data_IF_503082087837
#
_entry.id   IF_503082087837
#
_cell.length_a   1.000
_cell.length_b   1.000
_cell.length_c   1.000
_cell.angle_alpha   90.00
_cell.angle_beta   90.00
_cell.angle_gamma   90.00
#
_symmetry.space_group_name_H-M   'P 1'
#
loop_
_entity.id
_entity.type
_entity.pdbx_description
1 polymer ?
#
# COMPACT_ATOMS: atom_id res chain seq x y z
N UNK A 1 83.91 18.15 -3.83
CA UNK A 1 83.42 17.18 -2.87
C UNK A 1 82.83 17.28 -1.72
N UNK A 2 83.43 18.64 -0.79
CA UNK A 2 82.29 18.58 0.91
C UNK A 2 81.16 18.97 1.13
N UNK A 3 80.70 19.86 -0.49
CA UNK A 3 79.38 20.22 -0.19
C UNK A 3 78.00 19.22 -0.37
N UNK A 4 78.53 18.15 -1.41
CA UNK A 4 77.82 16.79 -1.75
C UNK A 4 77.82 15.97 -0.68
N UNK A 5 78.27 15.67 0.15
CA UNK A 5 78.55 14.76 1.18
C UNK A 5 77.65 15.49 2.71
N UNK A 6 77.92 16.98 2.70
CA UNK A 6 76.65 17.28 3.73
C UNK A 6 75.86 17.39 3.14
N UNK A 7 75.49 17.65 1.93
CA UNK A 7 73.79 17.44 1.31
C UNK A 7 73.21 16.09 1.39
N UNK A 8 73.86 14.85 1.56
CA UNK A 8 73.81 13.50 1.65
C UNK A 8 73.61 13.48 3.05
N UNK A 9 74.43 13.71 4.30
CA UNK A 9 74.50 13.53 5.22
C UNK A 9 72.97 14.13 5.83
N UNK A 10 72.63 14.83 5.69
CA UNK A 10 71.37 15.92 5.74
C UNK A 10 69.89 15.07 5.28
N UNK A 11 70.28 14.31 3.91
CA UNK A 11 69.39 13.91 3.10
C UNK A 11 68.88 13.03 4.05
N UNK A 12 70.08 12.21 4.49
CA UNK A 12 69.88 10.45 5.60
C UNK A 12 69.37 11.33 6.89
N UNK A 13 69.47 12.17 8.01
CA UNK A 13 69.27 12.53 8.58
C UNK A 13 67.54 12.63 8.72
N UNK A 14 66.95 13.40 7.76
CA UNK A 14 65.76 13.59 6.85
C UNK A 14 64.99 11.93 6.43
N UNK A 15 65.55 11.01 6.31
CA UNK A 15 64.92 10.08 6.21
C UNK A 15 64.91 9.05 7.30
N UNK A 16 65.92 9.09 8.81
CA UNK A 16 65.37 8.81 9.21
C UNK A 16 64.35 9.75 10.38
N UNK A 17 64.60 10.61 10.38
CA UNK A 17 63.40 11.18 10.82
C UNK A 17 62.30 11.27 10.98
N UNK A 18 62.08 10.49 9.11
CA UNK A 18 60.65 10.16 8.68
C UNK A 18 59.97 9.44 9.35
N UNK A 19 61.29 8.03 9.24
CA UNK A 19 61.28 6.59 9.42
C UNK A 19 60.62 6.27 10.99
N UNK A 20 60.87 7.43 11.78
CA UNK A 20 60.65 7.50 12.72
C UNK A 20 59.64 8.12 13.43
N UNK A 21 58.88 8.98 12.82
CA UNK A 21 57.99 9.73 12.74
C UNK A 21 56.73 8.41 11.98
N UNK A 22 56.52 7.55 11.33
CA UNK A 22 55.99 6.96 10.38
C UNK A 22 55.80 5.71 11.55
N UNK A 23 56.95 5.37 12.30
CA UNK A 23 56.96 4.23 13.34
C UNK A 23 56.18 4.65 14.16
N UNK A 24 56.06 5.97 14.79
CA UNK A 24 55.18 6.38 15.21
C UNK A 24 53.61 6.45 15.46
N UNK A 25 53.20 6.98 13.88
CA UNK A 25 52.07 6.83 13.29
C UNK A 25 51.18 5.69 13.21
N UNK A 26 52.18 4.23 12.93
CA UNK A 26 52.20 2.86 13.12
C UNK A 26 51.48 2.47 13.99
N UNK A 27 52.21 2.88 15.57
CA UNK A 27 52.22 2.66 16.77
C UNK A 27 50.67 3.01 17.07
N UNK A 28 50.73 4.32 16.72
CA UNK A 28 49.18 4.96 16.81
C UNK A 28 48.21 4.48 16.76
N UNK A 29 48.51 4.06 15.05
CA UNK A 29 47.15 3.30 13.79
C UNK A 29 47.18 2.07 14.87
N UNK A 30 47.42 1.32 15.35
CA UNK A 30 47.67 -0.30 15.58
C UNK A 30 46.55 -0.28 17.27
N UNK A 31 47.18 0.74 18.02
CA UNK A 31 46.44 1.11 18.98
C UNK A 31 44.77 1.97 18.50
N UNK A 32 44.63 2.97 17.79
CA UNK A 32 42.91 2.86 17.28
C UNK A 32 42.91 1.73 16.98
N UNK A 33 43.27 0.97 15.68
CA UNK A 33 42.68 -0.17 15.51
C UNK A 33 42.32 -1.45 15.97
N UNK A 34 42.91 -1.81 17.32
CA UNK A 34 42.23 -2.38 18.52
C UNK A 34 41.74 -1.84 19.64
N UNK A 35 41.37 -0.63 19.52
CA UNK A 35 40.50 0.28 20.30
C UNK A 35 39.13 0.10 19.86
N UNK A 36 39.15 0.55 17.85
CA UNK A 36 37.71 0.25 17.38
C UNK A 36 37.44 -1.41 17.08
N UNK A 37 38.32 -2.55 17.53
CA UNK A 37 37.68 -4.04 17.19
C UNK A 37 37.13 -4.09 18.43
N UNK A 38 37.14 -3.49 19.61
CA UNK A 38 36.91 -4.05 21.07
C UNK A 38 35.48 -2.69 20.98
N UNK A 39 35.56 -1.87 20.12
CA UNK A 39 34.44 -0.74 20.20
C UNK A 39 33.42 -1.66 19.48
N UNK A 40 33.68 -2.46 18.26
CA UNK A 40 32.71 -3.00 17.76
C UNK A 40 31.85 -4.26 17.85
N UNK A 41 33.48 -5.17 18.71
CA UNK A 41 32.59 -6.23 19.91
C UNK A 41 31.44 -5.89 20.49
N UNK A 42 31.63 -4.67 21.50
CA UNK A 42 30.76 -4.03 22.60
C UNK A 42 29.47 -3.56 21.99
N UNK A 43 29.16 -3.34 20.44
CA UNK A 43 28.36 -3.12 19.69
C UNK A 43 27.39 -4.08 19.39
N UNK A 44 28.37 -5.17 19.06
CA UNK A 44 27.25 -6.42 18.67
C UNK A 44 27.18 -7.26 19.70
N UNK A 45 27.83 -7.08 20.65
CA UNK A 45 26.96 -7.52 21.78
C UNK A 45 25.64 -6.54 22.43
N UNK A 46 25.74 -5.33 22.30
CA UNK A 46 24.61 -4.55 22.55
C UNK A 46 23.24 -4.39 21.93
N UNK A 47 23.97 -4.91 20.65
CA UNK A 47 22.74 -5.18 19.10
C UNK A 47 21.89 -6.76 19.70
N UNK A 48 22.92 -7.59 19.83
CA UNK A 48 22.38 -9.15 20.62
C UNK A 48 21.59 -8.98 21.49
N UNK A 49 21.91 -7.77 22.23
CA UNK A 49 21.08 -8.14 23.69
C UNK A 49 19.84 -7.44 23.85
N UNK A 50 19.64 -6.22 22.65
CA UNK A 50 18.65 -5.38 22.42
C UNK A 50 18.12 -6.28 21.44
N UNK A 51 18.42 -7.44 20.70
CA UNK A 51 17.50 -8.05 19.68
C UNK A 51 17.16 -9.28 20.61
N UNK A 52 17.30 -9.69 21.71
CA UNK A 52 16.83 -10.32 22.71
C UNK A 52 15.23 -10.46 23.26
N UNK A 53 15.14 -11.79 23.44
CA UNK A 53 13.72 -10.94 24.89
C UNK A 53 13.80 -10.42 25.99
N UNK A 54 14.76 -10.06 26.59
CA UNK A 54 15.31 -9.07 27.83
C UNK A 54 15.14 -7.52 26.99
N UNK A 55 15.65 -7.15 25.50
CA UNK A 55 15.11 -6.30 24.89
C UNK A 55 14.06 -5.91 24.10
N UNK A 56 13.78 -5.46 22.41
CA UNK A 56 12.85 -5.26 21.91
C UNK A 56 12.15 -6.74 20.93
N UNK A 57 12.98 -7.96 21.62
CA UNK A 57 12.14 -9.45 21.48
C UNK A 57 10.94 -9.83 21.47
N UNK A 58 10.47 -9.36 22.60
CA UNK A 58 9.37 -9.27 23.03
C UNK A 58 8.43 -8.66 22.38
N UNK A 59 8.48 -7.36 21.60
CA UNK A 59 7.77 -6.27 21.34
C UNK A 59 7.84 -6.64 19.85
N UNK A 60 8.87 -7.13 19.06
CA UNK A 60 8.62 -7.68 17.93
C UNK A 60 7.77 -9.31 17.69
N UNK A 61 7.88 -10.25 18.60
CA UNK A 61 6.81 -11.28 18.82
C UNK A 61 5.33 -10.46 19.05
N UNK A 62 5.01 -9.40 20.11
CA UNK A 62 3.95 -8.87 19.80
C UNK A 62 3.37 -8.13 18.44
N UNK A 63 4.67 -7.66 18.16
CA UNK A 63 4.05 -6.99 16.12
C UNK A 63 3.58 -8.27 15.44
N UNK A 64 4.07 -9.21 15.77
CA UNK A 64 4.30 -9.79 14.93
C UNK A 64 2.78 -11.21 14.93
N UNK A 65 2.54 -11.32 16.57
CA UNK A 65 0.93 -11.55 16.29
C UNK A 65 -0.01 -11.00 15.97
N UNK A 66 -0.03 -9.29 16.51
CA UNK A 66 -1.07 -8.37 16.07
C UNK A 66 -0.83 -8.42 14.42
N UNK A 67 0.05 -7.88 13.65
CA UNK A 67 -0.79 -8.40 12.66
C UNK A 67 -0.77 -9.56 11.73
N UNK A 68 -0.53 -10.83 12.39
CA UNK A 68 -0.80 -12.43 12.22
C UNK A 68 -2.81 -11.88 12.43
N UNK A 69 -2.53 -11.36 13.44
CA UNK A 69 -4.27 -11.13 13.81
C UNK A 69 -4.85 -10.04 12.76
N UNK A 70 -4.12 -8.80 12.30
CA UNK A 70 -5.11 -8.23 11.31
C UNK A 70 -4.94 -8.51 10.16
N UNK A 71 -3.79 -9.70 9.37
CA UNK A 71 -3.80 -10.54 7.90
C UNK A 71 -5.16 -11.44 8.62
N UNK A 72 -5.50 -11.88 9.69
CA UNK A 72 -6.64 -12.77 10.24
C UNK A 72 -7.95 -12.29 9.51
N UNK A 73 -8.02 -11.08 10.04
CA UNK A 73 -9.68 -10.41 10.21
C UNK A 73 -9.99 -9.50 8.76
N UNK A 74 -8.46 -8.95 7.96
CA UNK A 74 -8.71 -9.29 7.17
C UNK A 74 -9.06 -9.57 5.16
N UNK A 75 -9.06 -11.47 6.20
CA UNK A 75 -8.90 -12.70 5.55
C UNK A 75 -10.44 -12.67 5.09
N UNK A 76 -10.96 -12.23 6.43
CA UNK A 76 -12.67 -12.21 6.33
C UNK A 76 -13.75 -11.11 5.37
N UNK A 77 -12.70 -10.19 5.40
CA UNK A 77 -13.44 -9.19 4.42
C UNK A 77 -12.62 -9.29 3.46
N UNK A 78 -11.86 -9.76 2.55
CA UNK A 78 -11.58 -10.59 1.38
C UNK A 78 -12.84 -12.08 0.87
N UNK A 79 -12.84 -12.48 2.21
CA UNK A 79 -14.14 -13.98 1.56
C UNK A 79 -15.25 -12.88 1.81
N UNK A 80 -15.45 -12.53 2.46
CA UNK A 80 -16.86 -11.44 2.29
C UNK A 80 -17.16 -10.76 1.07
N UNK A 81 -15.73 -10.01 0.68
CA UNK A 81 -16.03 -9.45 -0.79
C UNK A 81 -14.92 -9.56 -1.50
N UNK A 82 -15.35 -10.46 -2.37
CA UNK A 82 -13.87 -10.98 -3.27
C UNK A 82 -13.69 -10.63 -4.18
N UNK A 83 -12.61 -10.37 -4.42
CA UNK A 83 -12.38 -9.67 -5.82
C UNK A 83 -11.37 -11.06 -7.13
N UNK A 84 -12.50 -10.97 -7.62
CA UNK A 84 -12.02 -12.27 -8.70
C UNK A 84 -11.64 -11.44 -9.93
N UNK A 85 -10.48 -11.86 -10.86
CA UNK A 85 -10.62 -11.64 -12.08
C UNK A 85 -11.38 -12.68 -13.06
N UNK A 86 -12.28 -12.18 -13.67
CA UNK A 86 -13.01 -12.96 -14.72
C UNK A 86 -11.87 -13.06 -16.28
N UNK A 87 -11.43 -14.84 -16.03
CA UNK A 87 -11.01 -15.46 -17.25
C UNK A 87 -12.03 -16.35 -17.65
N UNK A 88 -12.28 -15.50 -19.19
CA UNK A 88 -13.18 -16.43 -19.94
C UNK A 88 -15.17 -15.73 -19.61
N UNK A 89 -15.36 -15.43 -20.39
CA UNK A 89 -17.09 -15.35 -20.09
C UNK A 89 -17.56 -16.50 -20.69
N UNK A 90 -17.89 -17.08 -19.57
CA UNK A 90 -18.99 -18.16 -18.96
C UNK A 90 -19.23 -18.32 -17.62
N UNK A 91 -20.57 -17.21 -17.71
CA UNK A 91 -21.30 -17.68 -16.59
C UNK A 91 -22.94 -16.90 -16.43
N UNK A 92 -23.28 -17.27 -17.59
CA UNK A 92 -24.87 -17.10 -17.63
C UNK A 92 -25.19 -18.45 -17.20
N UNK A 93 -26.41 -18.08 -15.84
CA UNK A 93 -27.01 -19.36 -15.75
C UNK A 93 -26.92 -20.49 -15.66
N UNK A 94 -26.41 -21.45 -14.22
CA UNK A 94 -26.83 -22.66 -14.37
C UNK A 94 -26.23 -23.18 -13.02
N UNK A 95 -26.99 -23.17 -11.68
CA UNK A 95 -27.85 -24.53 -11.39
C UNK A 95 -27.57 -25.56 -12.59
N UNK A 96 -27.44 -26.88 -11.42
CA UNK A 96 -27.04 -27.97 -11.97
C UNK A 96 -26.07 -28.87 -12.71
N UNK A 97 -25.02 -29.28 -11.94
CA UNK A 97 -24.25 -30.15 -12.55
C UNK A 97 -24.09 -31.42 -11.49
N UNK A 98 -24.65 -32.61 -11.54
CA UNK A 98 -24.00 -33.86 -10.97
C UNK A 98 -22.86 -34.47 -12.45
N UNK A 99 -22.22 -35.22 -11.32
CA UNK A 99 -21.10 -35.81 -12.40
C UNK A 99 -21.03 -36.55 -13.10
N UNK A 100 -20.39 -37.04 -14.28
CA UNK A 100 -20.05 -38.31 -14.96
C UNK A 100 -19.36 -37.66 -16.31
N UNK A 101 -17.70 -38.83 -15.66
CA UNK A 101 -17.33 -39.73 -17.22
C UNK A 101 -16.86 -38.84 -17.82
N UNK A 102 -15.86 -38.04 -18.97
CA UNK A 102 -14.03 -39.34 -18.52
C UNK A 102 -13.09 -38.43 -19.47
N UNK A 103 -11.67 -38.46 -18.41
CA UNK A 103 -10.79 -38.67 -18.84
C UNK A 103 -10.06 -38.82 -20.61
N UNK A 104 -8.74 -38.29 -20.73
CA UNK A 104 -7.66 -37.94 -20.58
C UNK A 104 -6.54 -37.79 -22.15
N UNK A 105 -5.07 -36.74 -21.61
CA UNK A 105 -4.16 -36.59 -22.64
C UNK A 105 -4.32 -35.54 -23.69
N UNK A 106 -2.80 -35.34 -23.59
CA UNK A 106 -1.58 -34.96 -22.98
C UNK A 106 -0.89 -33.99 -23.87
N UNK A 107 0.61 -33.64 -23.61
CA UNK A 107 1.39 -32.32 -23.58
C UNK A 107 1.88 -31.29 -24.80
N UNK A 108 2.14 -30.80 -24.79
CA UNK A 108 3.30 -30.00 -26.14
C UNK A 108 3.24 -28.85 -26.32
N UNK A 109 4.22 -28.03 -25.26
CA UNK A 109 5.25 -27.07 -25.39
C UNK A 109 4.46 -25.79 -26.36
N UNK A 110 4.88 -25.27 -25.24
CA UNK A 110 5.09 -23.26 -25.77
C UNK A 110 5.35 -22.36 -24.22
N UNK A 111 6.57 -23.18 -23.63
CA UNK A 111 6.74 -22.07 -22.28
C UNK A 111 7.51 -20.98 -22.51
N UNK A 112 6.71 -19.61 -23.52
CA UNK A 112 7.47 -18.62 -23.43
C UNK A 112 6.37 -17.39 -23.68
N UNK A 113 5.39 -17.39 -22.94
CA UNK A 113 4.31 -15.88 -23.27
C UNK A 113 3.92 -15.67 -22.30
N UNK A 114 3.77 -16.54 -21.18
CA UNK A 114 2.94 -16.27 -20.24
C UNK A 114 3.21 -15.02 -18.97
N UNK A 115 4.21 -13.93 -19.38
CA UNK A 115 4.38 -12.73 -18.98
C UNK A 115 3.04 -11.44 -20.02
N UNK A 116 2.55 -11.17 -19.29
CA UNK A 116 1.35 -9.81 -19.70
C UNK A 116 0.28 -9.47 -20.51
N UNK A 117 -0.58 -11.00 -20.15
CA UNK A 117 -2.07 -10.67 -20.73
C UNK A 117 -3.14 -10.87 -19.97
N UNK A 118 -3.08 -10.92 -18.36
CA UNK A 118 -4.49 -11.89 -17.64
C UNK A 118 -4.93 -10.64 -16.97
N UNK A 119 -5.34 -9.47 -17.70
CA UNK A 119 -6.36 -8.59 -17.37
C UNK A 119 -7.67 -8.57 -17.58
N UNK A 120 -8.33 -9.43 -17.32
CA UNK A 120 -9.62 -10.11 -17.38
C UNK A 120 -10.53 -8.91 -16.59
N UNK A 121 -11.97 -8.68 -16.74
CA UNK A 121 -12.77 -7.83 -16.05
C UNK A 121 -12.80 -8.57 -14.74
N UNK A 122 -11.97 -7.46 -13.66
CA UNK A 122 -12.60 -7.73 -12.06
C UNK A 122 -13.83 -7.75 -11.64
N UNK A 123 -14.16 -8.35 -10.45
CA UNK A 123 -15.57 -8.39 -10.03
C UNK A 123 -15.37 -8.30 -8.57
N UNK A 124 -16.16 -7.52 -7.84
CA UNK A 124 -16.58 -8.04 -6.45
C UNK A 124 -18.07 -8.35 -5.82
N UNK A 125 -17.60 -9.56 -5.22
CA UNK A 125 -19.02 -10.33 -4.86
C UNK A 125 -19.57 -10.61 -6.03
N UNK A 126 -18.85 -11.38 -7.40
CA UNK A 126 -19.75 -10.97 -8.68
C UNK A 126 -20.51 -9.79 -9.60
N UNK A 127 -20.28 -8.84 -8.58
CA UNK A 127 -20.64 -7.63 -9.58
C UNK A 127 -19.53 -6.62 -10.30
N UNK A 128 -20.05 -6.35 -11.37
CA UNK A 128 -18.87 -5.79 -12.12
C UNK A 128 -18.65 -4.36 -12.22
N UNK A 129 -17.59 -3.56 -11.75
CA UNK A 129 -17.41 -2.74 -12.31
C UNK A 129 -17.22 -1.97 -13.22
N UNK A 130 -18.27 -1.83 -14.22
CA UNK A 130 -18.09 -1.44 -15.80
C UNK A 130 -17.86 0.06 -15.50
N UNK A 131 -17.10 0.59 -15.51
CA UNK A 131 -16.84 2.21 -15.53
C UNK A 131 -17.21 2.55 -17.02
N UNK A 132 -18.40 2.82 -17.66
CA UNK A 132 -18.73 3.08 -18.86
C UNK A 132 -17.52 4.81 -18.81
N UNK A 133 -17.13 4.89 -20.01
CA UNK A 133 -16.12 6.13 -20.26
C UNK A 133 -17.38 7.09 -20.06
N UNK A 134 -17.24 8.11 -19.17
CA UNK A 134 -18.57 9.18 -18.52
C UNK A 134 -18.70 10.16 -19.97
N UNK A 135 -18.22 9.95 -20.65
CA UNK A 135 -18.45 10.35 -21.60
C UNK A 135 -19.39 10.05 -22.93
N UNK A 136 -19.90 8.76 -22.25
CA UNK A 136 -21.32 8.20 -23.43
C UNK A 136 -22.24 7.76 -22.15
N UNK A 137 -22.64 8.45 -21.56
CA UNK A 137 -23.69 8.55 -20.56
C UNK A 137 -24.90 9.01 -21.24
N UNK A 138 -25.70 8.15 -22.24
CA UNK A 138 -26.70 8.38 -23.09
C UNK A 138 -27.91 8.64 -22.16
N UNK A 139 -29.14 8.97 -22.78
CA UNK A 139 -30.28 8.84 -22.16
C UNK A 139 -30.86 7.35 -21.80
N UNK A 140 -29.95 6.18 -22.55
CA UNK A 140 -30.00 4.85 -22.75
C UNK A 140 -28.76 4.08 -22.10
N UNK A 141 -28.46 4.60 -21.15
CA UNK A 141 -27.83 3.65 -20.29
C UNK A 141 -28.38 2.92 -19.56
N UNK A 142 -28.01 1.39 -19.02
CA UNK A 142 -29.23 0.20 -18.10
C UNK A 142 -29.42 0.56 -16.96
N UNK A 143 -30.77 1.10 -16.55
CA UNK A 143 -30.75 0.95 -15.12
C UNK A 143 -29.94 -0.08 -14.21
N UNK A 144 -30.60 -1.05 -14.87
CA UNK A 144 -29.39 -2.19 -14.25
C UNK A 144 -27.93 -2.15 -13.78
N UNK A 145 -27.76 -1.77 -15.07
CA UNK A 145 -25.66 -1.96 -15.22
C UNK A 145 -25.53 -0.33 -14.10
N UNK A 146 -26.06 0.60 -13.75
CA UNK A 146 -25.44 1.54 -13.67
C UNK A 146 -26.10 1.13 -11.59
N UNK A 147 -27.12 0.28 -11.30
CA UNK A 147 -27.01 0.25 -9.88
C UNK A 147 -26.29 -1.21 -9.26
N UNK A 148 -25.60 -1.98 -10.20
CA UNK A 148 -24.57 -3.06 -10.16
C UNK A 148 -23.56 -2.00 -10.11
N UNK A 149 -22.97 -0.80 -10.79
CA UNK A 149 -21.86 -0.35 -10.07
C UNK A 149 -21.78 0.27 -8.94
N UNK A 150 -22.71 1.24 -8.77
CA UNK A 150 -22.76 1.66 -7.19
C UNK A 150 -23.10 1.01 -6.44
N UNK A 151 -24.01 -0.37 -6.97
CA UNK A 151 -23.69 -1.46 -5.46
C UNK A 151 -22.10 -2.23 -5.45
N UNK A 152 -21.20 -2.16 -6.61
CA UNK A 152 -19.89 -2.82 -6.01
C UNK A 152 -18.96 -1.59 -5.76
N UNK A 153 -19.01 -0.14 -5.97
CA UNK A 153 -18.96 0.89 -5.44
C UNK A 153 -19.02 1.08 -3.51
N UNK A 154 -20.13 0.77 -3.32
CA UNK A 154 -20.55 0.61 -1.87
C UNK A 154 -20.08 -0.64 -1.07
N UNK A 155 -20.17 -1.66 -1.68
CA UNK A 155 -18.82 -2.89 -1.29
C UNK A 155 -17.15 -2.23 -1.32
N UNK A 156 -16.31 -1.65 -2.59
CA UNK A 156 -15.29 -1.48 -1.88
C UNK A 156 -14.96 -0.15 -1.01
N UNK A 157 -16.44 0.35 -0.44
CA UNK A 157 -16.21 1.26 0.44
C UNK A 157 -16.50 1.19 1.77
N UNK A 158 -17.21 -0.03 2.05
CA UNK A 158 -17.18 -1.20 2.92
C UNK A 158 -15.80 -1.62 3.54
N UNK A 159 -15.46 -2.48 2.72
CA UNK A 159 -14.05 -2.98 2.65
C UNK A 159 -12.82 -1.93 2.80
N UNK A 160 -13.10 -1.07 2.22
CA UNK A 160 -12.21 -0.05 2.56
C UNK A 160 -11.92 0.34 3.89
N UNK A 161 -13.08 0.80 4.21
CA UNK A 161 -13.58 1.41 6.03
C UNK A 161 -12.77 -0.06 6.91
N UNK A 162 -13.41 -1.12 6.57
CA UNK A 162 -13.03 -2.18 7.58
C UNK A 162 -11.57 -2.39 7.96
N UNK A 163 -10.67 -2.27 6.08
CA UNK A 163 -9.08 -2.76 5.84
C UNK A 163 -8.31 -1.52 7.13
N UNK A 164 -9.11 -0.15 6.81
CA UNK A 164 -8.21 0.80 7.28
C UNK A 164 -8.75 0.98 8.70
N UNK A 165 -9.64 0.32 9.22
CA UNK A 165 -10.13 0.35 10.72
C UNK A 165 -9.53 -0.87 11.34
N UNK A 166 -8.85 -2.15 11.01
CA UNK A 166 -7.99 -2.84 11.08
C UNK A 166 -7.08 -2.72 11.35
N UNK A 167 -6.35 -2.16 10.32
CA UNK A 167 -5.19 -1.73 10.38
C UNK A 167 -4.82 -0.34 10.92
N UNK A 168 -5.35 0.16 11.65
CA UNK A 168 -5.47 1.57 12.42
C UNK A 168 -5.12 2.94 11.76
N UNK A 169 -5.24 2.17 10.68
CA UNK A 169 -4.74 4.02 9.47
C UNK A 169 -6.07 4.66 9.21
N UNK A 170 -5.78 6.02 9.99
CA UNK A 170 -7.42 6.80 9.53
C UNK A 170 -7.44 7.39 8.28
N UNK A 171 -8.36 7.04 7.49
CA UNK A 171 -8.42 7.30 6.02
C UNK A 171 -8.63 9.20 5.89
N UNK A 172 -7.93 9.49 5.04
CA UNK A 172 -7.88 10.74 4.45
C UNK A 172 -9.08 11.54 3.56
N UNK A 173 -10.11 10.34 3.25
CA UNK A 173 -11.71 10.15 2.64
C UNK A 173 -12.53 9.79 3.80
N UNK A 174 -12.84 9.87 4.60
CA UNK A 174 -14.33 9.08 4.81
C UNK A 174 -15.02 8.96 4.57
N UNK A 175 -15.17 7.55 4.66
CA UNK A 175 -16.31 7.06 3.99
C UNK A 175 -18.11 7.40 4.69
N UNK A 176 -19.01 7.87 4.20
CA UNK A 176 -20.80 7.49 4.97
C UNK A 176 -21.04 5.88 4.34
N UNK A 177 -21.14 4.95 5.01
CA UNK A 177 -21.36 3.75 4.28
C UNK A 177 -23.42 4.03 4.24
N UNK A 178 -23.22 4.05 3.19
CA UNK A 178 -25.28 3.40 2.80
C UNK A 178 -25.89 2.70 1.76
N UNK A 179 -24.50 1.87 1.70
CA UNK A 179 -24.86 0.51 0.56
C UNK A 179 -24.27 1.20 -1.23
N UNK A 180 -25.41 0.91 -1.58
CA UNK A 180 -25.50 1.34 -2.85
C UNK A 180 -25.65 3.02 -2.99
N UNK A 181 -25.80 3.77 -2.10
CA UNK A 181 -25.73 5.46 -1.68
C UNK A 181 -24.75 5.89 -0.98
N UNK A 182 -23.46 5.32 -0.98
CA UNK A 182 -22.57 5.77 -0.04
C UNK A 182 -22.34 6.66 -0.59
N UNK A 183 -21.22 7.74 0.70
CA UNK A 183 -20.53 9.17 -0.06
C UNK A 183 -18.93 8.99 0.67
N UNK A 184 -18.57 10.13 0.41
CA UNK A 184 -17.05 10.35 0.61
C UNK A 184 -16.43 11.45 1.01
N UNK A 185 -16.05 11.58 2.05
CA UNK A 185 -15.80 13.18 2.82
C UNK A 185 -14.89 13.68 2.43
N UNK A 186 -14.75 15.02 1.99
CA UNK A 186 -13.70 15.61 1.68
C UNK A 186 -13.55 17.16 2.46
N UNK A 187 -12.52 16.80 3.23
CA UNK A 187 -12.23 18.11 4.29
C UNK A 187 -11.56 19.33 3.94
N UNK A 188 -10.89 19.34 2.53
CA UNK A 188 -10.27 19.84 1.56
C UNK A 188 -11.23 21.48 2.31
N UNK A 189 -10.22 23.03 2.57
CA UNK A 189 -11.28 23.92 2.79
C UNK A 189 -11.59 24.47 1.42
N UNK A 190 -12.89 24.63 1.59
CA UNK A 190 -14.14 25.00 0.66
C UNK A 190 -13.65 26.41 0.37
N UNK A 191 -12.91 26.80 -0.90
CA UNK A 191 -13.05 28.86 -1.17
C UNK A 191 -14.03 28.80 -1.64
N UNK A 192 -14.69 28.61 -1.18
CA UNK A 192 -16.60 29.37 -1.44
C UNK A 192 -16.43 30.67 -1.27
N UNK A 193 -16.66 31.73 -2.40
CA UNK A 193 -17.07 33.30 -2.06
C UNK A 193 -18.24 33.75 -1.42
N UNK A 194 -17.85 34.22 0.07
CA UNK A 194 -19.06 34.53 0.94
C UNK A 194 -20.22 34.62 0.27
N UNK A 195 -21.19 34.68 0.26
CA UNK A 195 -22.39 35.24 0.07
C UNK A 195 -23.35 34.75 1.41
N UNK A 196 -23.34 35.80 2.18
CA UNK A 196 -23.82 35.65 4.05
C UNK A 196 -25.35 35.59 3.78
N UNK A 197 -26.33 34.50 4.42
CA UNK A 197 -27.30 35.22 5.11
C UNK A 197 -26.67 34.34 6.26
N UNK A 198 -27.85 34.59 7.72
CA UNK A 198 -27.84 34.35 8.77
C UNK A 198 -28.92 33.76 9.02
N UNK A 199 -28.27 32.57 9.67
CA UNK A 199 -29.93 31.86 10.40
C UNK A 199 -28.68 30.82 11.38
N UNK A 200 -29.44 31.30 12.97
CA UNK A 200 -29.22 30.40 13.57
C UNK A 200 -30.15 29.55 14.06
N UNK A 201 -29.40 28.07 13.70
CA UNK A 201 -30.00 27.65 15.37
C UNK A 201 -29.28 25.84 15.24
N UNK A 202 -28.09 26.11 15.35
CA UNK A 202 -28.00 24.22 16.71
C UNK A 202 -26.25 24.56 16.54
N UNK A 203 -26.01 25.36 18.15
CA UNK A 203 -24.20 24.91 18.62
C UNK A 203 -24.51 22.83 18.81
N UNK A 204 -24.26 22.33 17.83
CA UNK A 204 -23.01 21.39 18.26
C UNK A 204 -21.43 20.93 17.07
N UNK A 205 -20.47 21.52 17.54
CA UNK A 205 -19.48 20.81 16.45
C UNK A 205 -19.02 22.10 15.72
N UNK A 206 -18.16 22.15 15.54
CA UNK A 206 -16.80 22.92 15.05
C UNK A 206 -16.31 22.15 13.69
N UNK A 207 -17.66 21.50 12.77
CA UNK A 207 -17.32 21.12 11.59
C UNK A 207 -16.91 22.67 10.82
N UNK A 208 -15.52 22.30 10.35
CA UNK A 208 -15.36 22.79 8.65
C UNK A 208 -16.44 21.48 7.91
N UNK A 209 -16.82 22.67 7.32
CA UNK A 209 -18.13 22.16 6.48
C UNK A 209 -17.41 21.17 5.37
N UNK A 210 -16.92 20.07 5.83
CA UNK A 210 -16.75 18.55 5.12
C UNK A 210 -17.86 18.43 3.84
N UNK A 211 -17.76 18.63 2.50
CA UNK A 211 -18.03 18.18 1.35
C UNK A 211 -18.36 16.85 1.21
N UNK A 212 -19.41 16.01 0.82
CA UNK A 212 -19.86 14.99 0.83
C UNK A 212 -20.17 14.82 -0.76
N UNK A 213 -19.63 13.83 -1.44
CA UNK A 213 -19.13 13.58 -2.82
C UNK A 213 -19.78 12.23 -3.00
N UNK A 214 -21.44 11.98 -3.77
CA UNK A 214 -21.69 10.46 -4.09
C UNK A 214 -20.88 9.97 -4.34
N UNK A 215 -20.91 7.81 -4.18
CA UNK A 215 -20.42 6.83 -5.15
C UNK A 215 -21.35 6.22 -5.40
N UNK A 216 -22.73 7.09 -6.06
CA UNK A 216 -23.15 6.76 -7.12
C UNK A 216 -23.55 7.52 -8.30
N UNK A 217 -24.18 7.08 -9.12
CA UNK A 217 -24.71 7.81 -10.59
C UNK A 217 -25.87 8.21 -10.50
N UNK A 218 -26.64 9.27 -10.11
CA UNK A 218 -27.71 10.06 -10.28
C UNK A 218 -27.45 10.88 -11.41
N UNK A 219 -28.25 10.96 -12.61
CA UNK A 219 -28.13 11.67 -13.79
C UNK A 219 -27.65 12.83 -13.66
N UNK A 220 -27.79 13.88 -12.54
CA UNK A 220 -27.39 15.04 -12.77
C UNK A 220 -25.80 15.06 -12.14
N UNK A 221 -25.28 14.45 -11.56
CA UNK A 221 -24.08 14.53 -10.66
C UNK A 221 -22.93 13.87 -11.12
N UNK A 222 -22.88 13.66 -12.46
CA UNK A 222 -21.71 12.78 -12.76
C UNK A 222 -20.26 12.59 -12.59
N UNK A 223 -19.91 14.32 -12.27
CA UNK A 223 -18.80 14.74 -12.37
C UNK A 223 -18.22 14.90 -10.43
N UNK A 224 -19.44 14.62 -9.94
CA UNK A 224 -19.27 14.63 -8.02
C UNK A 224 -19.13 12.80 -7.97
N UNK A 225 -19.81 12.06 -8.90
CA UNK A 225 -19.20 10.85 -8.90
C UNK A 225 -17.97 10.13 -9.03
N UNK A 226 -17.66 10.61 -10.55
CA UNK A 226 -16.44 10.69 -10.39
C UNK A 226 -15.47 10.82 -9.90
N UNK A 227 -15.32 12.19 -8.87
CA UNK A 227 -14.63 12.80 -8.31
C UNK A 227 -14.20 11.26 -6.73
N UNK A 228 -15.30 11.32 -6.35
CA UNK A 228 -15.57 10.81 -5.13
C UNK A 228 -15.30 9.47 -5.51
N UNK A 229 -15.14 8.34 -6.12
CA UNK A 229 -14.59 7.36 -7.14
C UNK A 229 -12.96 7.73 -6.76
N UNK A 230 -12.43 8.86 -7.57
CA UNK A 230 -10.85 9.12 -7.52
C UNK A 230 -10.55 9.40 -6.20
N UNK A 231 -11.50 9.79 -5.45
CA UNK A 231 -11.00 10.34 -3.79
C UNK A 231 -10.94 8.87 -3.13
N UNK A 232 -12.07 7.89 -3.27
CA UNK A 232 -11.91 6.19 -2.52
C UNK A 232 -10.69 5.43 -2.81
N UNK A 233 -9.81 5.77 -4.63
CA UNK A 233 -9.08 5.05 -4.93
C UNK A 233 -7.62 6.02 -4.12
N UNK A 234 -7.82 6.78 -3.54
CA UNK A 234 -6.93 7.36 -3.35
C UNK A 234 -6.74 6.67 -1.91
N UNK A 235 -7.38 6.67 -0.72
CA UNK A 235 -7.78 6.02 0.42
C UNK A 235 -6.99 4.47 -0.08
N UNK A 236 -7.01 3.85 -0.91
CA UNK A 236 -6.96 2.65 -1.17
C UNK A 236 -5.26 2.93 -1.37
N UNK A 237 -4.88 3.83 -2.47
CA UNK A 237 -3.36 4.14 -2.62
C UNK A 237 -2.85 4.61 -1.15
N UNK A 238 -3.43 5.22 -0.48
CA UNK A 238 -2.92 5.61 1.32
C UNK A 238 -2.84 4.29 1.87
N UNK A 239 -3.63 3.36 1.70
CA UNK A 239 -3.48 1.70 2.50
C UNK A 239 -2.33 0.75 1.83
N UNK A 240 -2.46 0.57 0.17
CA UNK A 240 -1.31 0.53 -0.14
C UNK A 240 0.28 1.20 0.20
N UNK A 241 0.19 1.87 0.20
CA UNK A 241 1.67 3.30 1.12
C UNK A 241 1.49 2.69 2.03
N UNK A 242 1.15 2.22 2.94
CA UNK A 242 0.93 1.66 4.57
C UNK A 242 1.64 0.27 4.50
N UNK A 243 1.40 -0.59 3.57
CA UNK A 243 1.68 -1.47 3.51
C UNK A 243 3.20 -1.77 2.71
N UNK A 244 3.58 -0.94 2.15
CA UNK A 244 4.77 -0.86 1.42
C UNK A 244 4.51 -1.35 0.05
N UNK A 245 3.06 -1.02 -0.87
CA UNK A 245 3.08 -1.63 -1.71
C UNK A 245 2.56 -0.26 -2.76
N UNK A 246 2.95 -0.45 -3.93
CA UNK A 246 2.76 0.69 -5.11
C UNK A 246 1.42 0.66 -5.92
N UNK A 247 0.23 1.90 -5.92
CA UNK A 247 -0.61 1.81 -6.68
C UNK A 247 -0.52 1.81 -8.05
N UNK A 248 -1.45 1.07 -9.00
CA UNK A 248 -1.66 0.61 -10.46
C UNK A 248 -2.30 2.59 -11.13
N UNK A 249 -1.67 3.30 -10.46
CA UNK A 249 -3.31 4.41 -10.78
C UNK A 249 -4.31 4.62 -10.34
N UNK A 250 -4.80 6.11 -10.45
CA UNK A 250 -6.23 6.49 -10.20
C UNK A 250 -7.43 6.25 -10.80
N UNK A 251 -7.54 5.26 -11.73
CA UNK A 251 -8.47 4.53 -12.71
C UNK A 251 -8.95 3.52 -12.48
N UNK A 252 -7.82 2.41 -11.31
CA UNK A 252 -7.55 0.96 -11.32
C UNK A 252 -8.28 0.70 -9.56
N UNK A 253 -9.62 1.21 -9.49
CA UNK A 253 -9.82 1.03 -8.03
C UNK A 253 -9.81 -0.81 -7.28
N UNK A 254 -10.92 -1.54 -8.48
CA UNK A 254 -10.52 -2.69 -8.35
C UNK A 254 -9.14 -3.78 -8.30
N UNK A 255 -8.42 -3.11 -9.00
CA UNK A 255 -6.64 -3.96 -9.44
C UNK A 255 -6.31 -3.23 -8.29
N UNK A 256 -6.27 -2.02 -7.47
CA UNK A 256 -5.20 -1.38 -6.54
C UNK A 256 -6.11 -2.10 -5.11
N UNK A 257 -7.30 -2.62 -5.32
CA UNK A 257 -7.85 -3.39 -3.87
C UNK A 257 -7.52 -4.64 -4.21
N UNK A 258 -7.06 -5.41 -5.28
CA UNK A 258 -6.96 -6.95 -5.09
C UNK A 258 -5.25 -6.95 -4.56
N UNK A 259 -4.79 -5.87 -5.25
CA UNK A 259 -3.08 -5.60 -5.14
C UNK A 259 -2.84 -5.34 -3.16
N UNK A 260 -3.62 -4.89 -2.88
CA UNK A 260 -3.89 -4.34 -1.28
C UNK A 260 -4.32 -5.69 -0.80
N UNK A 261 -5.43 -6.71 -1.12
CA UNK A 261 -5.37 -8.13 -0.21
C UNK A 261 -4.24 -9.16 -0.60
N UNK A 262 -3.53 -8.81 -1.93
CA UNK A 262 -2.33 -9.75 -1.99
C UNK A 262 -1.38 -9.52 -1.25
N UNK A 263 -1.39 -8.35 -0.77
CA UNK A 263 0.08 -7.81 -0.15
C UNK A 263 0.10 -8.13 1.51
N UNK A 264 -1.16 -7.58 2.10
CA UNK A 264 -1.77 -7.95 3.50
C UNK A 264 -1.66 -9.34 3.51
N UNK A 265 -2.50 -10.07 2.48
CA UNK A 265 -2.78 -11.24 3.13
C UNK A 265 -1.20 -12.67 2.59
N UNK A 266 -0.28 -12.15 2.09
CA UNK A 266 0.93 -12.72 2.09
C UNK A 266 1.62 -13.01 3.21
N UNK A 267 2.50 -13.77 3.62
CA UNK A 267 3.49 -14.02 4.20
C UNK A 267 4.69 -13.26 5.08
N UNK A 268 4.96 -12.59 4.15
CA UNK A 268 5.66 -11.29 4.08
C UNK A 268 5.04 -10.11 5.01
N UNK A 269 3.92 -9.73 5.26
CA UNK A 269 3.03 -8.83 5.74
C UNK A 269 3.33 -8.80 7.38
N UNK A 270 3.42 -10.57 7.96
CA UNK A 270 3.62 -10.49 9.56
C UNK A 270 5.50 -10.08 9.74
N UNK A 271 6.42 -10.64 8.69
CA UNK A 271 7.86 -9.99 9.04
C UNK A 271 7.61 -8.68 8.95
N UNK A 272 6.79 -7.75 8.56
CA UNK A 272 7.31 -6.08 8.67
C UNK A 272 6.91 -5.60 9.72
#
# INVERSE_FOLDING_TARGET
MGNMLMQAKVVEEHVKTKEEHLGCEIKSLLVSGTSLSVARKRLQESDRLLSGERGHGRLRNLQKVLRARQQYMISQVSFLYPVKTLIGATEELELDFFPGSSRPETPGEYADEIKQRNQGPVAISGVQLSMLPFTQMSFFTDKKQVQRSTTALGYIAHAISLIASYLHVPLRYPVRLGGSHSYVKDYAPSVEPTSAGPSSAALISANKKCLEFPLFLDGQDVTRAAYAIFLLNKDIEQLLNYVGAKSLGPRHVLANLKELYRTILSPEFIDK
#
